data_IF_435664317961
#
_entry.id   IF_435664317961
#
_cell.length_a   1.000
_cell.length_b   1.000
_cell.length_c   1.000
_cell.angle_alpha   90.00
_cell.angle_beta   90.00
_cell.angle_gamma   90.00
#
_symmetry.space_group_name_H-M   'P 1'
#
loop_
_entity.id
_entity.type
_entity.pdbx_description
1 polymer ?
#
# COMPACT_ATOMS: atom_id res chain seq x y z
N UNK A 1 -88.58 -2.73 -3.90
CA UNK A 1 -88.99 -0.70 -3.76
C UNK A 1 -87.27 -0.84 -2.56
N UNK A 2 -86.59 0.49 -3.38
CA UNK A 2 -85.22 0.84 -2.38
C UNK A 2 -85.38 0.59 -1.57
N UNK A 3 -85.39 0.59 -0.83
CA UNK A 3 -85.35 0.72 0.79
C UNK A 3 -86.54 1.82 1.32
N UNK A 4 -87.95 1.50 0.50
CA UNK A 4 -89.12 2.36 0.77
C UNK A 4 -90.10 1.59 2.09
N UNK A 5 -90.37 0.23 1.54
CA UNK A 5 -90.97 -0.47 2.47
C UNK A 5 -90.57 -1.47 3.12
N UNK A 6 -90.55 -1.34 4.63
CA UNK A 6 -89.87 -2.34 5.45
C UNK A 6 -90.41 -3.49 5.61
N UNK A 7 -91.46 -3.86 5.82
CA UNK A 7 -92.34 -5.02 5.00
C UNK A 7 -91.75 -5.90 3.52
N UNK A 8 -91.70 -5.33 2.71
CA UNK A 8 -91.00 -6.13 1.70
C UNK A 8 -89.40 -6.22 1.27
N UNK A 9 -88.86 -5.17 2.90
CA UNK A 9 -87.30 -5.37 2.71
C UNK A 9 -86.88 -6.49 3.40
N UNK A 10 -87.86 -6.84 4.95
CA UNK A 10 -87.52 -8.07 5.74
C UNK A 10 -88.16 -9.48 4.54
N UNK A 11 -89.23 -9.40 4.22
CA UNK A 11 -89.42 -10.32 3.25
C UNK A 11 -88.77 -11.01 1.79
N UNK A 12 -87.62 -10.03 1.62
CA UNK A 12 -86.33 -10.32 0.29
C UNK A 12 -85.08 -10.88 1.28
N UNK A 13 -85.45 -11.22 2.58
CA UNK A 13 -83.89 -11.82 2.99
C UNK A 13 -83.17 -10.12 4.05
N UNK A 14 -83.87 -9.03 4.23
CA UNK A 14 -83.50 -7.97 4.58
C UNK A 14 -83.91 -8.84 6.26
N UNK A 15 -82.53 -8.02 7.33
CA UNK A 15 -82.78 -8.16 8.43
C UNK A 15 -82.73 -7.16 9.30
N UNK A 16 -82.77 -6.97 10.66
CA UNK A 16 -82.90 -6.01 11.50
C UNK A 16 -81.39 -6.00 11.78
N UNK A 17 -81.15 -4.34 11.52
CA UNK A 17 -79.67 -4.07 12.53
C UNK A 17 -78.92 -3.17 11.25
N UNK A 18 -77.45 -3.59 11.22
CA UNK A 18 -76.40 -3.24 10.36
C UNK A 18 -76.60 -4.31 8.89
N UNK A 19 -77.05 -3.83 8.32
CA UNK A 19 -76.93 -4.12 6.99
C UNK A 19 -75.55 -4.91 6.35
N UNK A 20 -75.39 -6.05 5.89
CA UNK A 20 -74.00 -6.59 5.52
C UNK A 20 -73.96 -6.08 4.10
N UNK A 21 -75.19 -6.02 3.00
CA UNK A 21 -74.91 -5.68 1.85
C UNK A 21 -74.74 -3.44 1.44
N UNK A 22 -73.76 -3.14 0.45
CA UNK A 22 -73.41 -1.80 0.55
C UNK A 22 -74.61 -1.33 -1.25
N UNK A 23 -74.60 -0.33 -0.54
CA UNK A 23 -75.29 0.58 -1.79
C UNK A 23 -73.64 1.35 -2.44
N UNK A 24 -73.31 0.96 -4.06
CA UNK A 24 -72.79 1.50 -5.02
C UNK A 24 -73.00 3.21 -4.92
N UNK A 25 -72.32 3.96 -5.23
CA UNK A 25 -72.44 5.14 -5.61
C UNK A 25 -73.38 5.79 -6.61
N UNK A 26 -74.40 6.34 -5.81
CA UNK A 26 -76.14 6.40 -6.51
C UNK A 26 -76.55 7.00 -6.17
N UNK A 27 -78.02 7.48 -6.56
CA UNK A 27 -79.05 8.05 -6.70
C UNK A 27 -79.99 6.64 -6.34
N UNK A 28 -80.42 7.06 -4.63
CA UNK A 28 -81.48 6.20 -3.83
C UNK A 28 -81.95 6.65 -3.20
N UNK A 29 -83.59 6.64 -3.73
CA UNK A 29 -84.74 6.62 -2.43
C UNK A 29 -84.88 5.94 -1.34
N UNK A 30 -84.66 6.06 -0.18
CA UNK A 30 -84.47 5.61 1.06
C UNK A 30 -85.49 6.36 1.80
N UNK A 31 -86.43 5.50 2.97
CA UNK A 31 -87.24 6.00 3.47
C UNK A 31 -86.12 5.73 5.10
N UNK A 32 -85.73 7.41 5.25
CA UNK A 32 -84.98 7.67 6.68
C UNK A 32 -85.78 7.64 7.73
N UNK A 33 -86.79 7.15 8.22
CA UNK A 33 -87.66 7.10 9.29
C UNK A 33 -87.51 5.55 9.22
N UNK A 34 -87.32 4.43 8.39
CA UNK A 34 -86.94 3.49 8.28
C UNK A 34 -85.36 2.80 8.45
N UNK A 35 -84.28 3.60 7.46
CA UNK A 35 -83.23 3.37 7.58
C UNK A 35 -82.01 4.48 8.15
N UNK A 36 -81.00 4.05 8.48
CA UNK A 36 -80.17 5.57 8.75
C UNK A 36 -78.86 5.09 7.45
N UNK A 37 -78.92 5.64 6.80
CA UNK A 37 -77.42 5.30 6.04
C UNK A 37 -76.43 6.02 6.64
N UNK A 38 -75.25 5.18 6.03
CA UNK A 38 -73.55 5.76 6.72
C UNK A 38 -72.96 6.01 5.66
N UNK A 39 -72.94 7.53 5.42
CA UNK A 39 -71.78 7.71 4.28
C UNK A 39 -70.47 7.23 4.59
N UNK A 40 -69.56 6.60 3.78
CA UNK A 40 -68.49 6.63 3.98
C UNK A 40 -67.38 6.53 2.69
N UNK A 41 -66.03 6.73 2.59
CA UNK A 41 -65.62 7.25 1.38
C UNK A 41 -64.94 5.60 0.74
N UNK A 42 -64.86 5.60 -0.41
CA UNK A 42 -64.55 3.75 -0.45
C UNK A 42 -62.80 3.92 -0.08
N UNK A 43 -62.35 2.67 0.60
CA UNK A 43 -61.22 2.59 0.33
C UNK A 43 -60.64 2.31 -0.78
N UNK A 44 -59.03 3.08 -0.66
CA UNK A 44 -58.60 2.72 -2.27
C UNK A 44 -56.99 2.06 -1.20
N UNK A 45 -56.51 1.17 -2.12
CA UNK A 45 -55.06 0.29 -1.89
C UNK A 45 -54.50 0.74 -3.27
N UNK A 46 -53.31 1.42 -2.55
CA UNK A 46 -52.38 1.92 -3.78
C UNK A 46 -51.70 0.57 -4.01
N UNK A 47 -50.31 1.12 -5.35
CA UNK A 47 -49.83 -0.14 -5.94
C UNK A 47 -48.61 0.33 -5.17
N UNK A 48 -48.44 -1.43 -5.10
CA UNK A 48 -47.14 -1.81 -4.43
C UNK A 48 -47.58 -1.59 -2.54
N UNK A 49 -49.26 -1.81 -2.35
CA UNK A 49 -49.95 -2.51 -1.08
C UNK A 49 -50.90 -3.26 -1.22
N UNK A 50 -51.23 -4.08 -0.66
CA UNK A 50 -52.24 -5.44 -0.54
C UNK A 50 -53.02 -5.20 1.21
N UNK A 51 -54.53 -5.28 1.02
CA UNK A 51 -55.22 -5.53 1.69
C UNK A 51 -55.43 -6.77 2.40
N UNK A 52 -54.94 -6.97 3.79
CA UNK A 52 -55.62 -8.34 4.52
C UNK A 52 -57.16 -7.77 5.10
N UNK A 53 -57.82 -8.81 4.76
CA UNK A 53 -59.24 -8.57 4.87
C UNK A 53 -59.81 -9.38 6.42
N UNK A 54 -59.71 -8.37 7.42
CA UNK A 54 -60.73 -9.35 8.45
C UNK A 54 -61.96 -9.36 8.86
N UNK A 55 -62.36 -10.00 8.42
CA UNK A 55 -64.28 -10.49 8.64
C UNK A 55 -64.76 -10.24 10.23
N UNK A 56 -65.45 -9.54 10.52
CA UNK A 56 -66.16 -9.51 11.90
C UNK A 56 -67.47 -10.91 11.48
N UNK A 57 -67.71 -10.84 10.09
CA UNK A 57 -69.48 -11.78 10.11
C UNK A 57 -68.93 -12.44 9.33
N UNK A 58 -69.49 -14.12 9.48
CA UNK A 58 -69.44 -15.67 8.61
C UNK A 58 -69.78 -16.40 9.98
N UNK A 59 -69.19 -17.28 9.51
CA UNK A 59 -69.57 -18.95 10.44
C UNK A 59 -68.25 -18.85 11.19
N UNK A 60 -68.41 -19.11 12.28
CA UNK A 60 -67.29 -19.31 13.51
C UNK A 60 -66.65 -20.43 12.85
N UNK A 61 -65.23 -20.36 12.99
CA UNK A 61 -64.36 -21.38 12.19
C UNK A 61 -64.25 -22.71 13.08
N UNK A 62 -64.67 -23.69 13.26
CA UNK A 62 -64.41 -24.74 13.81
C UNK A 62 -63.19 -25.29 14.31
N UNK A 63 -62.87 -25.86 15.24
CA UNK A 63 -61.33 -26.11 15.57
C UNK A 63 -60.89 -26.92 14.61
N UNK A 64 -61.44 -27.96 13.84
CA UNK A 64 -61.01 -28.72 12.89
C UNK A 64 -60.25 -27.97 11.61
N UNK A 65 -60.84 -27.17 11.12
CA UNK A 65 -60.44 -25.79 10.28
C UNK A 65 -59.03 -25.07 10.84
N UNK A 66 -58.96 -24.54 12.09
CA UNK A 66 -58.19 -24.30 12.53
C UNK A 66 -57.03 -24.88 12.46
N UNK A 67 -57.27 -26.06 12.60
CA UNK A 67 -55.77 -27.53 12.83
C UNK A 67 -55.46 -27.29 11.56
N UNK A 68 -56.58 -27.71 10.70
CA UNK A 68 -55.55 -27.81 8.83
C UNK A 68 -55.05 -26.65 8.53
N UNK A 69 -55.55 -25.37 8.87
CA UNK A 69 -54.85 -24.25 8.59
C UNK A 69 -53.30 -24.28 9.06
N UNK A 70 -53.37 -24.17 10.58
CA UNK A 70 -52.25 -24.43 10.86
C UNK A 70 -51.01 -25.22 10.61
N UNK A 71 -51.78 -26.33 10.28
CA UNK A 71 -50.62 -27.43 9.71
C UNK A 71 -50.35 -26.70 8.27
N UNK A 72 -50.84 -26.67 7.61
CA UNK A 72 -50.85 -26.15 6.59
C UNK A 72 -49.65 -24.65 6.43
N UNK A 73 -49.83 -23.99 7.66
CA UNK A 73 -49.01 -23.18 7.58
C UNK A 73 -47.65 -23.06 7.96
N UNK A 74 -47.49 -24.08 8.96
CA UNK A 74 -46.61 -24.93 9.80
C UNK A 74 -45.71 -25.96 8.38
N UNK A 75 -46.20 -26.74 7.63
CA UNK A 75 -45.67 -27.17 6.74
C UNK A 75 -45.05 -26.18 5.14
N UNK A 76 -45.40 -25.27 5.05
CA UNK A 76 -45.40 -24.25 4.32
C UNK A 76 -43.92 -23.30 4.62
N UNK A 77 -44.25 -23.09 6.01
CA UNK A 77 -42.77 -23.13 6.79
C UNK A 77 -41.27 -23.97 6.63
N UNK A 78 -41.96 -25.09 7.00
CA UNK A 78 -40.67 -25.76 7.63
C UNK A 78 -39.99 -26.42 6.07
N UNK A 79 -40.91 -25.58 4.48
CA UNK A 79 -40.21 -25.82 3.26
C UNK A 79 -39.22 -24.30 3.11
N UNK A 80 -40.00 -23.34 3.49
CA UNK A 80 -39.32 -22.37 2.85
C UNK A 80 -38.11 -21.96 4.30
N UNK A 81 -38.41 -22.62 5.48
CA UNK A 81 -37.01 -22.47 6.36
C UNK A 81 -35.76 -23.38 5.70
N UNK A 82 -36.33 -24.83 5.28
CA UNK A 82 -35.34 -25.53 4.93
C UNK A 82 -34.88 -24.49 3.59
N UNK A 83 -35.43 -24.25 2.87
CA UNK A 83 -34.96 -23.44 1.20
C UNK A 83 -33.51 -22.37 1.85
N UNK A 84 -34.42 -21.37 2.72
CA UNK A 84 -33.80 -20.61 3.27
C UNK A 84 -32.07 -20.93 3.95
N UNK A 85 -32.49 -22.42 4.48
CA UNK A 85 -31.69 -22.59 5.31
C UNK A 85 -29.84 -23.01 4.47
N UNK A 86 -30.91 -23.51 3.47
CA UNK A 86 -29.78 -24.21 2.06
C UNK A 86 -29.49 -23.07 1.68
N UNK A 87 -30.10 -22.07 1.42
CA UNK A 87 -29.32 -20.93 0.50
C UNK A 87 -28.16 -19.88 1.89
N UNK A 88 -28.36 -19.97 3.00
CA UNK A 88 -27.37 -19.32 3.93
C UNK A 88 -26.85 -20.06 3.90
N UNK A 89 -26.51 -21.37 4.20
CA UNK A 89 -25.16 -22.38 4.25
C UNK A 89 -24.71 -22.20 2.97
N UNK A 90 -25.21 -22.35 1.50
CA UNK A 90 -24.18 -21.87 0.58
C UNK A 90 -23.79 -20.71 0.33
N UNK A 91 -24.21 -19.63 1.29
CA UNK A 91 -23.32 -18.33 1.51
C UNK A 91 -22.02 -18.56 2.04
N UNK A 92 -22.50 -18.90 3.53
CA UNK A 92 -21.48 -19.42 4.63
C UNK A 92 -20.27 -20.58 4.72
N UNK A 93 -20.66 -21.26 3.77
CA UNK A 93 -19.26 -22.14 3.64
C UNK A 93 -18.36 -21.64 2.56
N UNK A 94 -18.29 -20.41 2.40
CA UNK A 94 -17.23 -19.37 1.50
C UNK A 94 -16.62 -18.77 3.02
N UNK A 95 -16.67 -18.59 4.03
CA UNK A 95 -16.42 -17.38 5.16
C UNK A 95 -15.81 -17.84 6.01
N UNK A 96 -15.90 -19.01 6.85
CA UNK A 96 -15.58 -19.61 7.95
C UNK A 96 -15.24 -21.09 8.15
N UNK A 97 -13.82 -21.60 8.26
CA UNK A 97 -13.75 -23.18 8.30
C UNK A 97 -13.47 -23.71 9.76
N UNK A 98 -14.05 -22.63 10.93
CA UNK A 98 -13.84 -22.50 12.26
C UNK A 98 -14.91 -23.07 12.70
N UNK A 99 -16.30 -22.96 12.65
CA UNK A 99 -17.60 -23.18 13.35
C UNK A 99 -18.78 -23.94 12.17
N UNK A 100 -19.12 -25.20 12.93
CA UNK A 100 -19.98 -26.12 12.06
C UNK A 100 -21.39 -25.67 11.66
N UNK A 101 -21.87 -25.48 10.50
CA UNK A 101 -23.45 -25.22 10.39
C UNK A 101 -24.55 -25.83 11.41
N UNK A 102 -23.67 -27.04 12.13
CA UNK A 102 -24.81 -27.20 12.79
C UNK A 102 -24.85 -26.74 14.20
N UNK A 103 -23.58 -26.03 14.62
CA UNK A 103 -23.31 -25.05 15.97
C UNK A 103 -24.60 -23.62 15.48
N UNK A 104 -24.14 -23.05 14.64
CA UNK A 104 -25.37 -22.11 14.29
C UNK A 104 -26.51 -22.39 14.19
N UNK A 105 -26.91 -23.40 13.99
CA UNK A 105 -28.32 -24.12 13.31
C UNK A 105 -28.59 -23.99 15.02
N UNK A 106 -28.00 -25.16 15.43
CA UNK A 106 -28.41 -24.60 17.43
C UNK A 106 -28.89 -23.63 18.28
N UNK A 107 -27.48 -22.32 17.56
CA UNK A 107 -27.45 -21.28 18.21
C UNK A 107 -28.62 -20.26 17.97
N UNK A 108 -29.05 -20.12 16.58
CA UNK A 108 -30.69 -19.68 15.94
C UNK A 108 -31.91 -20.52 16.34
N UNK A 109 -31.63 -21.83 16.79
CA UNK A 109 -32.99 -22.52 17.20
C UNK A 109 -33.10 -22.16 19.04
N UNK A 110 -31.88 -21.88 19.14
CA UNK A 110 -32.25 -21.68 20.80
C UNK A 110 -32.99 -20.17 21.11
N UNK A 111 -34.33 -20.23 21.04
CA UNK A 111 -35.19 -19.48 21.30
C UNK A 111 -35.16 -18.32 21.97
N UNK A 112 -34.74 -17.04 21.82
CA UNK A 112 -35.10 -16.11 22.64
C UNK A 112 -36.07 -16.17 23.70
N UNK A 113 -36.06 -15.79 25.12
CA UNK A 113 -37.44 -16.06 26.41
C UNK A 113 -38.55 -15.35 25.97
N UNK A 114 -38.20 -14.00 24.86
CA UNK A 114 -39.04 -13.26 24.26
C UNK A 114 -40.34 -14.00 23.55
N UNK A 115 -39.38 -14.76 22.45
CA UNK A 115 -40.39 -15.83 21.48
C UNK A 115 -41.66 -16.40 22.31
N UNK A 116 -41.42 -17.00 23.30
CA UNK A 116 -41.83 -17.88 24.25
C UNK A 116 -43.28 -16.49 24.97
N UNK A 117 -43.07 -15.48 24.96
CA UNK A 117 -44.18 -14.72 25.67
C UNK A 117 -44.75 -14.30 24.94
N UNK A 118 -45.03 -14.18 23.51
CA UNK A 118 -45.57 -14.25 22.55
C UNK A 118 -46.43 -15.71 22.01
N UNK A 119 -45.73 -16.71 21.71
CA UNK A 119 -46.76 -17.72 21.92
C UNK A 119 -47.36 -18.24 22.51
N UNK A 120 -47.48 -17.73 23.97
CA UNK A 120 -48.18 -18.51 24.87
C UNK A 120 -49.24 -17.55 24.78
N UNK A 121 -49.27 -16.30 24.45
CA UNK A 121 -51.04 -15.35 23.89
C UNK A 121 -51.15 -16.12 22.76
N UNK A 122 -50.57 -15.75 21.77
CA UNK A 122 -51.18 -16.16 20.02
C UNK A 122 -51.53 -17.22 19.56
N UNK A 123 -52.68 -17.69 19.30
CA UNK A 123 -53.03 -18.85 19.20
C UNK A 123 -52.88 -18.40 17.70
N UNK A 124 -51.94 -19.70 16.83
CA UNK A 124 -51.52 -19.40 15.60
C UNK A 124 -52.74 -19.68 14.63
N UNK A 125 -53.98 -19.52 14.92
CA UNK A 125 -55.25 -20.27 14.29
C UNK A 125 -55.95 -19.32 14.30
N UNK A 126 -55.73 -18.14 13.65
CA UNK A 126 -56.95 -17.14 13.08
C UNK A 126 -56.99 -16.55 11.69
N UNK A 127 -56.35 -17.32 10.61
CA UNK A 127 -56.31 -17.09 9.42
C UNK A 127 -57.28 -18.23 9.01
N UNK A 128 -58.31 -17.39 8.28
CA UNK A 128 -59.39 -18.61 7.42
C UNK A 128 -59.79 -18.11 6.02
N UNK A 129 -60.05 -19.35 5.37
CA UNK A 129 -60.77 -19.20 4.05
C UNK A 129 -61.93 -18.23 3.91
N UNK A 130 -62.37 -18.11 3.04
CA UNK A 130 -63.09 -16.70 2.91
C UNK A 130 -64.79 -17.51 3.06
N UNK A 131 -65.29 -16.84 3.92
CA UNK A 131 -66.61 -16.58 4.02
C UNK A 131 -66.83 -17.08 5.79
N UNK A 132 -65.47 -17.41 6.44
CA UNK A 132 -65.57 -17.27 8.29
C UNK A 132 -65.20 -16.28 8.34
N UNK A 133 -65.42 -16.31 9.92
CA UNK A 133 -65.08 -14.82 10.77
C UNK A 133 -63.42 -15.23 11.30
N UNK A 134 -62.96 -13.70 11.14
CA UNK A 134 -61.01 -13.58 11.19
C UNK A 134 -60.77 -13.57 9.83
N UNK A 135 -59.50 -13.55 10.04
CA UNK A 135 -58.60 -13.22 9.22
C UNK A 135 -58.78 -13.52 7.67
N UNK A 136 -58.82 -13.32 6.74
CA UNK A 136 -58.81 -13.95 5.74
C UNK A 136 -57.34 -14.85 4.80
N UNK A 137 -57.37 -15.96 4.18
CA UNK A 137 -56.30 -15.92 3.85
C UNK A 137 -55.67 -15.49 2.62
N UNK A 138 -56.94 -14.67 1.72
CA UNK A 138 -56.89 -14.24 0.39
C UNK A 138 -56.79 -12.81 0.87
N UNK A 139 -55.75 -11.93 0.20
CA UNK A 139 -55.82 -10.74 -0.02
C UNK A 139 -56.34 -10.30 -1.09
N UNK A 140 -56.13 -8.63 -1.01
CA UNK A 140 -56.48 -7.95 -1.93
C UNK A 140 -56.07 -6.69 -2.63
N UNK A 141 -55.91 -7.28 -3.67
CA UNK A 141 -54.76 -6.50 -4.89
C UNK A 141 -54.88 -4.46 -4.78
N UNK A 142 -54.12 -3.99 -5.19
CA UNK A 142 -54.45 -2.61 -5.50
C UNK A 142 -55.53 -2.18 -6.33
N UNK A 143 -56.06 -0.98 -6.06
CA UNK A 143 -57.79 -0.61 -6.75
C UNK A 143 -58.11 0.16 -5.61
N UNK A 144 -59.50 0.42 -5.78
CA UNK A 144 -60.68 0.83 -5.35
C UNK A 144 -61.74 0.25 -4.68
N UNK A 145 -62.00 -0.34 -3.28
CA UNK A 145 -62.94 -0.93 -2.81
C UNK A 145 -64.02 -0.19 -2.30
N UNK A 146 -65.07 -0.48 -2.51
CA UNK A 146 -66.58 -0.38 -1.54
C UNK A 146 -66.76 -1.35 -0.12
N UNK A 147 -66.23 -1.67 0.50
CA UNK A 147 -66.68 -2.32 1.68
C UNK A 147 -67.23 -1.67 3.01
N UNK A 148 -67.95 -2.62 3.65
CA UNK A 148 -68.50 -2.24 4.59
C UNK A 148 -68.11 -2.06 5.86
N UNK A 149 -67.51 -1.05 6.90
CA UNK A 149 -66.17 -1.27 7.63
C UNK A 149 -66.80 -1.71 8.92
N UNK A 150 -68.03 -2.17 9.13
CA UNK A 150 -68.95 -2.76 10.19
C UNK A 150 -68.60 -4.26 10.06
N UNK A 151 -68.76 -4.65 8.82
CA UNK A 151 -68.34 -6.27 8.43
C UNK A 151 -67.03 -6.66 8.27
N UNK A 152 -66.03 -5.66 7.59
CA UNK A 152 -64.60 -5.84 7.26
C UNK A 152 -64.01 -4.61 7.59
N UNK A 153 -62.99 -5.04 8.10
CA UNK A 153 -61.94 -4.42 8.53
C UNK A 153 -60.74 -4.39 7.73
N UNK A 154 -60.58 -3.52 6.74
CA UNK A 154 -58.91 -3.70 5.82
C UNK A 154 -57.87 -3.14 6.40
N UNK A 155 -57.08 -4.28 6.78
CA UNK A 155 -55.40 -3.63 6.98
C UNK A 155 -54.61 -3.85 5.71
N UNK A 156 -54.44 -2.46 5.78
CA UNK A 156 -53.26 -2.37 4.23
C UNK A 156 -51.76 -2.12 5.13
N UNK A 157 -50.98 -3.20 3.82
CA UNK A 157 -49.65 -3.83 4.55
C UNK A 157 -49.49 -3.03 2.94
N UNK A 158 -47.83 -2.12 2.72
CA UNK A 158 -46.99 -2.39 1.81
C UNK A 158 -46.25 -3.40 1.34
N UNK A 159 -46.03 -3.92 0.33
CA UNK A 159 -45.48 -4.98 -0.18
C UNK A 159 -43.93 -4.84 -0.61
N UNK A 160 -44.26 -2.78 -1.07
CA UNK A 160 -42.75 -2.68 -1.05
C UNK A 160 -41.91 -2.47 -0.12
N UNK A 161 -40.37 -2.77 -0.92
CA UNK A 161 -39.52 -2.47 0.28
C UNK A 161 -39.96 -1.08 1.41
N UNK A 162 -39.52 -1.31 2.71
CA UNK A 162 -39.64 -0.61 3.95
C UNK A 162 -38.19 -0.69 4.62
N UNK A 163 -38.14 0.83 4.78
CA UNK A 163 -36.44 0.83 5.41
C UNK A 163 -36.55 1.27 6.88
N UNK A 164 -36.59 0.82 7.43
CA UNK A 164 -36.27 1.43 9.45
C UNK A 164 -34.65 1.30 9.27
N UNK A 165 -34.91 3.03 10.19
CA UNK A 165 -33.20 3.61 10.81
C UNK A 165 -33.07 4.08 12.18
N UNK A 166 -32.49 3.72 12.31
CA UNK A 166 -32.73 3.90 13.87
C UNK A 166 -31.20 5.02 14.02
N UNK A 167 -31.41 5.89 14.26
CA UNK A 167 -30.84 7.19 14.00
C UNK A 167 -30.34 7.81 15.73
N UNK A 168 -29.48 8.28 16.04
CA UNK A 168 -29.13 8.83 17.19
C UNK A 168 -30.41 9.81 17.82
N UNK A 169 -30.68 11.01 16.51
CA UNK A 169 -30.78 12.12 16.85
C UNK A 169 -32.46 12.28 16.75
N UNK A 170 -33.39 11.37 16.42
CA UNK A 170 -34.55 11.79 15.70
C UNK A 170 -35.87 11.11 16.95
N UNK A 171 -35.34 10.40 17.92
CA UNK A 171 -36.47 9.77 18.70
C UNK A 171 -37.33 10.36 19.62
N UNK A 172 -38.21 11.18 19.97
CA UNK A 172 -38.52 11.98 21.18
C UNK A 172 -39.46 10.62 22.06
N UNK A 173 -39.04 9.98 22.82
CA UNK A 173 -39.73 9.38 24.15
C UNK A 173 -39.56 7.94 23.45
N UNK A 174 -38.78 6.66 23.08
CA UNK A 174 -38.89 5.41 23.64
C UNK A 174 -37.78 4.53 23.36
N UNK A 175 -36.13 4.95 22.54
CA UNK A 175 -35.67 4.10 22.61
C UNK A 175 -34.46 5.12 22.62
N UNK A 176 -33.06 5.27 23.17
CA UNK A 176 -32.02 5.55 23.24
C UNK A 176 -31.13 4.68 22.25
N UNK A 177 -31.07 4.65 20.47
CA UNK A 177 -30.38 3.95 19.98
C UNK A 177 -29.03 3.33 20.97
N UNK A 178 -28.74 2.15 20.98
CA UNK A 178 -27.80 1.18 20.74
C UNK A 178 -26.50 1.62 21.76
N UNK A 179 -26.42 2.39 22.60
CA UNK A 179 -25.29 2.25 23.62
C UNK A 179 -24.83 0.93 24.05
N UNK A 180 -24.02 0.36 23.21
CA UNK A 180 -23.37 -0.91 23.46
C UNK A 180 -22.16 -1.12 24.36
N UNK A 181 -21.79 -2.04 25.19
CA UNK A 181 -20.56 -2.47 25.43
C UNK A 181 -19.87 -3.36 24.62
N UNK A 182 -18.65 -3.13 24.33
CA UNK A 182 -18.04 -3.89 23.77
C UNK A 182 -16.98 -5.16 24.95
N UNK A 183 -16.46 -5.95 24.52
CA UNK A 183 -15.65 -6.98 25.22
C UNK A 183 -14.95 -6.24 26.06
N UNK A 184 -13.52 -4.83 25.63
CA UNK A 184 -13.14 -4.52 26.72
C UNK A 184 -13.71 -3.38 27.59
N UNK A 185 -15.10 -3.37 27.29
CA UNK A 185 -16.09 -2.35 28.17
C UNK A 185 -15.89 -1.15 27.82
N UNK A 186 -15.46 -0.75 26.67
CA UNK A 186 -16.15 0.62 25.93
C UNK A 186 -17.88 0.44 25.61
N UNK A 187 -18.00 1.65 25.85
CA UNK A 187 -19.36 1.98 25.57
C UNK A 187 -19.03 2.71 23.39
N UNK A 188 -20.15 1.89 22.72
CA UNK A 188 -20.21 2.35 21.30
C UNK A 188 -21.48 2.87 20.97
N UNK A 189 -21.74 3.89 20.30
CA UNK A 189 -23.33 4.29 20.01
C UNK A 189 -23.61 3.45 18.10
N UNK A 190 -23.98 2.61 17.90
CA UNK A 190 -24.39 2.11 16.89
C UNK A 190 -25.37 2.24 15.84
N UNK A 191 -24.86 2.71 14.28
CA UNK A 191 -26.76 3.25 13.55
C UNK A 191 -26.90 1.83 12.77
N UNK A 192 -28.04 1.73 13.03
CA UNK A 192 -28.55 0.31 12.06
C UNK A 192 -29.47 1.12 11.42
N UNK A 193 -29.59 0.40 9.97
CA UNK A 193 -30.84 -0.20 9.18
C UNK A 193 -30.94 -1.06 8.65
N UNK A 194 -32.06 -1.41 8.65
CA UNK A 194 -32.74 -2.60 7.90
C UNK A 194 -34.11 -2.34 6.70
N UNK A 195 -34.14 -2.88 5.83
CA UNK A 195 -34.70 -3.07 4.84
C UNK A 195 -35.46 -4.74 4.73
N UNK A 196 -36.60 -4.77 4.99
CA UNK A 196 -37.45 -5.46 5.00
C UNK A 196 -38.44 -5.75 3.80
N UNK A 197 -39.10 -6.82 3.04
CA UNK A 197 -40.30 -6.14 2.30
C UNK A 197 -41.55 -7.87 3.21
N UNK A 198 -42.85 -7.07 3.02
CA UNK A 198 -43.91 -8.47 3.11
C UNK A 198 -44.10 -9.12 2.17
N UNK A 199 -44.12 -10.39 1.60
CA UNK A 199 -45.22 -11.21 0.39
C UNK A 199 -46.21 -10.92 0.73
N UNK A 200 -47.05 -10.69 -0.88
CA UNK A 200 -48.69 -10.58 -0.69
C UNK A 200 -48.95 -11.83 0.26
N UNK A 201 -48.31 -13.19 -0.11
CA UNK A 201 -49.23 -14.05 0.62
C UNK A 201 -48.70 -14.34 1.54
N UNK A 202 -47.92 -13.94 2.61
CA UNK A 202 -47.36 -13.93 3.86
C UNK A 202 -47.99 -12.90 5.06
N UNK A 203 -48.56 -11.76 4.21
CA UNK A 203 -49.60 -10.67 4.75
C UNK A 203 -50.32 -11.25 5.83
N UNK A 204 -51.50 -11.69 5.53
CA UNK A 204 -51.86 -12.45 6.66
C UNK A 204 -51.64 -13.44 7.55
N UNK A 205 -50.93 -14.05 7.52
CA UNK A 205 -50.23 -14.64 8.53
C UNK A 205 -49.11 -13.61 9.72
N UNK A 206 -48.77 -12.51 9.11
CA UNK A 206 -48.06 -11.57 9.62
C UNK A 206 -48.81 -10.38 10.56
N UNK A 207 -49.98 -10.47 9.88
CA UNK A 207 -51.47 -9.72 11.03
C UNK A 207 -51.91 -10.59 11.60
N UNK A 208 -51.88 -11.72 11.40
CA UNK A 208 -52.13 -12.53 12.50
C UNK A 208 -51.73 -12.85 14.04
N UNK A 209 -50.11 -12.74 13.74
CA UNK A 209 -49.52 -13.20 14.75
C UNK A 209 -49.10 -11.68 15.72
N UNK A 210 -49.01 -10.45 14.86
CA UNK A 210 -48.98 -8.73 15.29
C UNK A 210 -49.70 -8.54 15.27
N UNK A 211 -50.60 -8.37 14.13
CA UNK A 211 -51.67 -7.60 14.12
C UNK A 211 -51.25 -6.27 12.93
N UNK A 212 -50.48 -5.96 12.49
CA UNK A 212 -49.76 -4.71 11.40
C UNK A 212 -48.29 -4.25 12.08
N UNK A 213 -47.68 -3.66 11.00
CA UNK A 213 -46.24 -3.31 10.83
C UNK A 213 -45.97 -2.85 11.83
N UNK A 214 -46.98 -1.10 12.35
CA UNK A 214 -45.65 -0.67 13.09
C UNK A 214 -45.66 -1.41 14.98
N UNK A 215 -46.35 -2.33 14.99
CA UNK A 215 -46.39 -3.14 15.94
C UNK A 215 -45.42 -3.93 15.82
N UNK A 216 -45.18 -4.80 14.51
CA UNK A 216 -43.66 -5.59 14.13
C UNK A 216 -42.30 -5.21 14.34
N UNK A 217 -42.70 -3.30 14.18
CA UNK A 217 -41.14 -2.47 14.52
C UNK A 217 -41.20 -2.47 15.45
N UNK A 218 -42.11 -1.64 16.24
CA UNK A 218 -41.97 -1.60 17.80
C UNK A 218 -41.69 -2.46 18.68
N UNK A 219 -42.38 -3.88 18.72
CA UNK A 219 -42.07 -4.93 19.60
C UNK A 219 -41.34 -5.90 19.32
N UNK A 220 -41.08 -6.09 18.09
CA UNK A 220 -40.46 -7.22 17.50
C UNK A 220 -39.06 -7.18 16.97
N UNK A 221 -39.00 -5.99 15.90
CA UNK A 221 -38.11 -5.46 15.51
C UNK A 221 -36.99 -4.74 16.33
N UNK A 222 -37.18 -4.27 16.95
CA UNK A 222 -36.71 -3.33 17.72
C UNK A 222 -35.95 -3.92 19.16
N UNK A 223 -36.92 -5.01 19.70
CA UNK A 223 -35.97 -5.66 20.86
C UNK A 223 -35.18 -6.70 20.28
N UNK A 224 -35.38 -7.49 19.26
CA UNK A 224 -34.83 -7.93 18.29
C UNK A 224 -33.54 -7.58 18.29
N UNK A 225 -33.64 -6.53 17.45
CA UNK A 225 -32.68 -5.94 16.51
C UNK A 225 -31.00 -5.43 17.99
N UNK A 226 -31.75 -5.19 19.12
CA UNK A 226 -31.21 -4.64 20.03
C UNK A 226 -30.01 -5.87 20.70
N UNK A 227 -30.96 -6.79 21.02
CA UNK A 227 -30.71 -8.23 21.76
C UNK A 227 -29.56 -8.83 20.62
N UNK A 228 -29.63 -8.79 18.99
CA UNK A 228 -28.48 -9.38 18.11
C UNK A 228 -26.91 -8.32 18.26
N UNK A 229 -27.49 -7.31 18.02
CA UNK A 229 -26.25 -6.56 18.17
C UNK A 229 -25.59 -5.80 19.67
N UNK A 230 -26.40 -5.89 20.36
CA UNK A 230 -26.00 -6.03 22.10
C UNK A 230 -24.88 -7.49 21.89
N UNK A 231 -25.61 -8.09 22.04
CA UNK A 231 -24.92 -9.91 21.75
C UNK A 231 -23.55 -9.72 21.05
N UNK A 232 -23.45 -9.32 19.90
CA UNK A 232 -22.32 -9.64 18.87
C UNK A 232 -21.20 -8.31 19.20
N UNK A 233 -21.69 -7.35 19.95
CA UNK A 233 -20.86 -5.93 20.36
C UNK A 233 -19.86 -6.60 21.75
N UNK A 234 -20.40 -7.55 22.24
CA UNK A 234 -20.31 -8.08 23.64
C UNK A 234 -19.32 -9.35 23.51
N UNK A 235 -19.04 -9.95 22.03
CA UNK A 235 -18.09 -10.68 21.75
C UNK A 235 -16.40 -9.90 21.35
N UNK A 236 -17.07 -9.43 20.79
CA UNK A 236 -16.01 -8.84 19.38
C UNK A 236 -15.34 -7.38 20.70
N UNK A 237 -13.94 -6.76 20.40
CA UNK A 237 -13.86 -5.97 20.78
C UNK A 237 -13.93 -4.50 19.79
N UNK A 238 -14.10 -3.45 20.20
CA UNK A 238 -13.85 -2.18 19.82
C UNK A 238 -13.82 -1.88 18.23
N UNK A 239 -12.16 -2.37 18.30
CA UNK A 239 -11.70 -2.00 16.99
C UNK A 239 -11.67 -3.13 16.17
N UNK A 240 -12.13 -4.31 16.46
CA UNK A 240 -12.12 -5.52 15.58
C UNK A 240 -13.35 -5.14 14.91
N UNK A 241 -14.37 -4.98 15.73
CA UNK A 241 -15.74 -4.66 15.39
C UNK A 241 -16.15 -3.88 14.03
N UNK A 242 -15.01 -2.79 14.25
CA UNK A 242 -14.96 -1.71 13.47
C UNK A 242 -14.18 -2.22 12.18
N UNK A 243 -12.64 -2.67 12.26
CA UNK A 243 -12.06 -3.45 11.00
C UNK A 243 -12.99 -4.53 10.64
N UNK A 244 -13.65 -5.11 11.29
CA UNK A 244 -14.33 -6.78 10.47
C UNK A 244 -16.03 -6.17 10.27
N UNK A 245 -16.73 -5.17 9.98
CA UNK A 245 -17.59 -4.34 9.81
C UNK A 245 -18.29 -5.70 8.87
N UNK A 246 -17.66 -5.52 7.72
CA UNK A 246 -18.18 -6.98 6.49
C UNK A 246 -19.16 -8.41 7.20
N UNK A 247 -17.93 -8.66 8.38
CA UNK A 247 -18.26 -9.89 8.65
C UNK A 247 -19.85 -9.99 10.08
N UNK A 248 -19.46 -8.77 10.44
CA UNK A 248 -20.30 -8.71 12.10
C UNK A 248 -21.50 -8.16 10.93
N UNK A 249 -21.76 -7.64 10.12
CA UNK A 249 -23.41 -7.20 9.12
C UNK A 249 -23.83 -8.55 8.93
N UNK A 250 -22.92 -9.58 8.22
CA UNK A 250 -23.53 -10.42 7.38
C UNK A 250 -23.94 -11.44 8.24
N UNK A 251 -22.75 -11.65 9.80
CA UNK A 251 -23.52 -12.48 10.98
C UNK A 251 -24.84 -11.67 11.24
N UNK A 252 -24.91 -10.87 11.37
CA UNK A 252 -26.37 -9.82 11.92
C UNK A 252 -27.32 -10.06 11.24
N UNK A 253 -27.00 -10.04 9.68
CA UNK A 253 -28.30 -10.17 8.77
C UNK A 253 -28.70 -11.87 8.69
N UNK A 254 -27.80 -12.51 8.41
CA UNK A 254 -28.00 -14.12 8.96
C UNK A 254 -29.22 -14.36 10.27
N UNK A 255 -28.47 -13.92 11.57
CA UNK A 255 -29.66 -14.09 12.44
C UNK A 255 -30.55 -13.39 13.09
N UNK A 256 -30.87 -12.18 12.00
CA UNK A 256 -32.19 -10.96 12.07
C UNK A 256 -33.13 -12.12 11.21
N UNK A 257 -32.58 -12.76 9.85
CA UNK A 257 -33.16 -13.22 8.96
C UNK A 257 -33.99 -14.54 9.32
N UNK A 258 -32.96 -15.11 10.25
CA UNK A 258 -33.76 -16.23 11.00
C UNK A 258 -34.73 -16.30 11.62
N UNK A 259 -34.51 -15.15 12.42
CA UNK A 259 -35.38 -14.92 13.51
C UNK A 259 -37.06 -13.84 12.69
N UNK A 260 -36.69 -13.34 11.72
CA UNK A 260 -38.11 -12.92 11.24
C UNK A 260 -38.67 -13.56 10.65
N UNK A 261 -38.20 -15.10 9.98
CA UNK A 261 -39.04 -16.20 8.99
C UNK A 261 -40.20 -16.02 9.95
N UNK A 262 -40.13 -16.66 11.17
CA UNK A 262 -41.59 -16.93 11.80
C UNK A 262 -42.02 -16.18 11.91
N UNK A 263 -42.03 -14.88 11.86
CA UNK A 263 -43.69 -13.75 11.68
C UNK A 263 -43.58 -13.71 9.89
N UNK A 264 -43.11 -14.47 8.92
CA UNK A 264 -43.70 -13.91 7.97
C UNK A 264 -42.74 -13.18 7.53
N UNK A 265 -41.64 -12.13 7.45
CA UNK A 265 -41.04 -11.12 7.34
C UNK A 265 -39.87 -11.27 6.36
N UNK A 266 -39.66 -10.93 5.18
CA UNK A 266 -38.77 -11.23 4.59
C UNK A 266 -37.58 -10.08 4.20
N UNK A 267 -36.83 -10.40 4.96
CA UNK A 267 -35.47 -9.55 5.24
C UNK A 267 -34.28 -9.25 4.31
N UNK A 268 -34.29 -8.03 3.52
CA UNK A 268 -33.35 -8.20 2.70
C UNK A 268 -31.93 -7.49 2.64
N UNK A 269 -31.51 -7.09 3.32
CA UNK A 269 -30.68 -6.51 4.21
C UNK A 269 -30.71 -5.59 5.64
N UNK A 270 -29.42 -6.44 6.13
CA UNK A 270 -29.42 -5.29 7.49
C UNK A 270 -27.81 -4.73 7.44
N UNK A 271 -28.21 -3.48 7.76
CA UNK A 271 -26.91 -2.24 7.01
C UNK A 271 -26.25 -1.86 8.87
N UNK A 272 -25.26 -2.19 9.60
CA UNK A 272 -24.38 -1.34 9.89
C UNK A 272 -24.69 0.17 9.01
N UNK A 273 -24.34 1.46 9.65
CA UNK A 273 -24.55 2.82 9.45
C UNK A 273 -23.24 3.56 9.97
N UNK A 274 -23.68 3.88 10.83
CA UNK A 274 -22.24 4.29 11.21
C UNK A 274 -21.76 3.52 12.83
N UNK A 275 -20.59 3.89 13.37
CA UNK A 275 -20.06 3.06 14.53
C UNK A 275 -19.31 4.43 15.23
N UNK A 276 -20.37 5.08 16.15
CA UNK A 276 -19.21 6.22 17.05
C UNK A 276 -18.56 5.28 18.20
N UNK A 277 -17.22 5.71 18.00
CA UNK A 277 -16.45 5.36 19.11
C UNK A 277 -15.75 6.72 20.24
N UNK A 278 -15.37 6.42 20.97
CA UNK A 278 -15.01 7.23 22.13
C UNK A 278 -13.77 7.63 21.56
N UNK A 279 -13.31 9.21 21.50
CA UNK A 279 -11.95 9.57 20.89
C UNK A 279 -10.46 9.06 21.49
N UNK A 280 -10.90 8.50 22.51
CA UNK A 280 -9.55 7.73 23.71
C UNK A 280 -9.30 7.02 22.50
N UNK A 281 -9.82 5.93 22.25
CA UNK A 281 -9.27 4.59 21.80
C UNK A 281 -8.90 5.46 20.15
N UNK A 282 -9.54 6.36 19.53
CA UNK A 282 -9.10 6.43 17.88
C UNK A 282 -7.48 7.29 17.98
N UNK A 283 -7.17 7.82 19.01
CA UNK A 283 -6.13 8.47 19.64
C UNK A 283 -5.09 7.35 19.83
N UNK A 284 -5.44 6.05 20.61
CA UNK A 284 -3.95 4.91 20.94
C UNK A 284 -4.21 4.80 19.39
N UNK A 285 -5.09 4.28 18.76
CA UNK A 285 -4.73 3.32 17.73
C UNK A 285 -4.46 4.52 16.51
N UNK A 286 -4.45 5.65 16.47
CA UNK A 286 -3.65 6.91 15.13
C UNK A 286 -2.02 6.70 15.78
N UNK A 287 -1.74 6.75 17.00
CA UNK A 287 -0.25 6.85 17.45
C UNK A 287 0.11 5.46 17.15
N UNK A 288 -0.66 4.13 17.44
CA UNK A 288 -0.10 3.23 17.39
C UNK A 288 -0.07 2.50 15.91
N UNK A 289 -0.87 3.28 14.65
CA UNK A 289 0.12 3.05 13.19
C UNK A 289 0.28 4.29 12.87
N UNK A 290 0.80 5.42 13.49
CA UNK A 290 2.05 6.53 13.33
C UNK A 290 2.78 5.41 13.80
N UNK A 291 3.26 5.10 14.81
CA UNK A 291 4.32 4.25 15.63
C UNK A 291 4.53 3.49 14.51
N UNK A 292 4.07 2.43 13.53
CA UNK A 292 3.82 1.32 13.02
C UNK A 292 5.02 1.89 11.46
N UNK A 293 4.74 2.73 11.18
CA UNK A 293 4.73 3.83 9.83
C UNK A 293 6.14 3.94 10.27
N UNK A 294 6.20 4.79 11.53
CA UNK A 294 7.42 5.68 11.68
C UNK A 294 8.27 4.39 11.86
N UNK A 295 8.07 3.42 12.02
CA UNK A 295 9.42 1.83 12.40
C UNK A 295 9.45 1.31 11.05
N UNK A 296 8.42 0.97 10.29
CA UNK A 296 8.82 0.88 9.03
C UNK A 296 9.73 2.01 8.38
N UNK A 297 9.44 3.39 8.35
CA UNK A 297 10.47 4.19 7.62
C UNK A 297 11.90 4.51 8.33
N UNK A 298 12.07 3.93 9.59
CA UNK A 298 13.46 3.55 10.06
C UNK A 298 13.85 2.65 9.96
N UNK A 299 13.25 1.43 9.57
CA UNK A 299 13.84 0.19 8.84
C UNK A 299 14.14 0.65 7.50
N UNK A 300 13.31 0.99 6.61
CA UNK A 300 13.78 1.00 4.91
C UNK A 300 14.92 2.04 5.23
N UNK A 301 14.56 3.31 6.16
CA UNK A 301 15.81 4.34 6.40
C UNK A 301 17.41 3.61 7.06
N UNK A 302 17.52 2.75 7.67
CA UNK A 302 18.27 1.78 8.11
C UNK A 302 19.18 0.84 7.16
N UNK A 303 18.01 0.13 6.00
CA UNK A 303 18.38 -0.59 5.10
C UNK A 303 19.15 0.61 3.93
N UNK A 304 18.46 1.90 3.53
CA UNK A 304 19.26 2.58 2.80
C UNK A 304 20.79 3.09 3.46
N UNK A 305 20.98 3.23 4.55
CA UNK A 305 21.91 3.90 5.13
C UNK A 305 22.96 2.48 4.85
N UNK A 306 22.52 1.44 5.12
CA UNK A 306 23.24 -0.17 5.33
C UNK A 306 23.93 -0.10 3.49
N UNK A 307 22.86 0.00 2.85
CA UNK A 307 23.39 0.05 1.07
C UNK A 307 24.36 0.98 1.21
N UNK A 308 24.21 2.25 1.16
CA UNK A 308 24.83 3.24 1.00
C UNK A 308 26.95 3.35 1.88
N UNK A 309 26.55 2.68 3.29
CA UNK A 309 28.04 2.30 3.74
C UNK A 309 28.84 1.26 3.07
N UNK A 310 27.73 0.02 2.56
CA UNK A 310 28.17 -1.01 1.28
C UNK A 310 28.98 -0.35 0.29
N UNK A 311 27.97 0.29 -0.07
CA UNK A 311 28.94 1.47 -1.35
C UNK A 311 29.67 1.81 -1.05
N UNK A 312 29.87 2.57 -0.03
CA UNK A 312 31.42 3.33 0.46
C UNK A 312 32.02 2.95 0.77
N UNK A 313 32.40 1.67 1.62
CA UNK A 313 33.25 0.34 1.67
C UNK A 313 33.74 0.00 0.57
N UNK A 314 32.78 -0.39 -0.56
CA UNK A 314 33.35 -1.11 -2.40
C UNK A 314 34.60 0.34 -2.55
N UNK A 315 34.31 1.86 -2.27
CA UNK A 315 34.98 2.36 -2.82
C UNK A 315 35.93 2.84 -2.46
N UNK A 316 36.10 2.96 -0.96
CA UNK A 316 37.18 2.83 -0.48
C UNK A 316 38.03 1.66 -0.37
N UNK A 317 37.31 0.48 -0.55
CA UNK A 317 38.49 -1.11 -1.09
C UNK A 317 39.27 -0.67 -2.48
N UNK A 318 38.42 -0.20 -3.24
CA UNK A 318 38.86 0.47 -4.78
C UNK A 318 39.60 1.12 -4.98
N UNK A 319 39.94 2.89 -4.26
CA UNK A 319 40.60 3.61 -3.60
C UNK A 319 42.16 3.13 -3.31
N UNK A 320 41.53 2.00 -2.09
CA UNK A 320 42.76 1.63 -1.62
C UNK A 320 43.75 0.62 -2.53
N UNK A 321 43.17 -0.48 -3.56
CA UNK A 321 43.80 -1.23 -4.45
C UNK A 321 44.07 -0.33 -5.58
N UNK A 322 43.67 0.95 -5.58
CA UNK A 322 44.41 2.12 -6.95
C UNK A 322 45.92 2.31 -6.36
N UNK A 323 45.94 2.82 -4.41
CA UNK A 323 46.90 3.54 -3.72
C UNK A 323 48.09 2.38 -3.94
N UNK A 324 47.24 0.94 -3.93
CA UNK A 324 48.16 -0.27 -3.43
C UNK A 324 48.97 -0.93 -4.71
N UNK A 325 47.98 -0.95 -5.99
CA UNK A 325 48.82 -1.04 -7.09
C UNK A 325 49.48 0.36 -7.67
N UNK A 326 49.57 1.69 -7.05
CA UNK A 326 50.16 2.44 -7.78
C UNK A 326 51.48 2.33 -7.05
N UNK A 327 51.67 1.91 -5.58
CA UNK A 327 52.94 1.54 -4.86
C UNK A 327 53.43 0.40 -5.30
N UNK A 328 53.11 -0.97 -6.04
CA UNK A 328 53.77 -2.13 -6.45
C UNK A 328 54.29 -1.53 -7.69
N UNK A 329 53.42 -0.90 -8.44
CA UNK A 329 53.50 -0.53 -10.15
C UNK A 329 55.15 0.71 -10.33
N UNK A 330 54.75 1.22 -8.62
CA UNK A 330 55.89 2.50 -8.68
C UNK A 330 57.22 1.24 -8.33
N UNK A 331 57.24 0.60 -7.54
CA UNK A 331 58.57 -0.56 -7.66
C UNK A 331 59.09 -0.52 -8.28
N UNK A 332 57.61 -1.58 -9.32
CA UNK A 332 58.13 -1.97 -10.55
C UNK A 332 59.38 -0.86 -11.34
N UNK A 333 58.57 -0.31 -11.79
CA UNK A 333 59.00 0.95 -12.61
C UNK A 333 60.19 1.47 -12.27
N UNK A 334 60.50 1.59 -11.03
CA UNK A 334 61.76 1.48 -10.31
C UNK A 334 63.07 0.51 -10.48
N UNK A 335 62.34 -0.54 -10.12
CA UNK A 335 62.82 -1.55 -10.78
C UNK A 335 63.65 -1.81 -12.19
N UNK A 336 62.92 -1.60 -12.69
CA UNK A 336 62.76 -1.85 -14.19
C UNK A 336 63.89 -0.29 -14.73
N UNK A 337 63.50 0.91 -14.51
CA UNK A 337 64.29 1.55 -14.41
C UNK A 337 65.90 1.74 -14.05
N UNK A 338 66.59 0.96 -12.99
CA UNK A 338 67.57 0.76 -12.55
C UNK A 338 68.25 -0.24 -13.77
N UNK A 339 67.39 -1.75 -14.07
CA UNK A 339 67.74 -2.11 -14.83
C UNK A 339 68.03 -1.33 -16.27
N UNK A 340 67.29 -0.73 -17.13
CA UNK A 340 67.22 0.33 -17.79
C UNK A 340 69.23 1.29 -18.23
N UNK A 341 68.81 1.74 -16.60
CA UNK A 341 70.16 2.84 -16.32
C UNK A 341 71.60 1.60 -16.57
N UNK A 342 71.35 0.34 -16.21
CA UNK A 342 72.10 -0.64 -16.11
C UNK A 342 72.85 -1.15 -17.69
N UNK A 343 71.47 -1.37 -18.18
CA UNK A 343 71.96 -1.92 -20.04
C UNK A 343 72.59 -0.49 -20.64
N UNK A 344 71.72 0.94 -20.29
CA UNK A 344 72.28 1.63 -21.33
C UNK A 344 74.19 2.66 -21.16
N UNK A 345 74.27 2.20 -19.17
CA UNK A 345 76.11 2.28 -18.71
C UNK A 345 76.73 1.66 -19.58
N UNK A 346 76.26 -0.23 -19.69
CA UNK A 346 76.95 -1.11 -20.58
C UNK A 346 76.97 -1.05 -21.49
N UNK A 347 75.80 -0.32 -22.19
CA UNK A 347 76.16 0.12 -23.66
C UNK A 347 77.21 1.33 -23.79
N UNK A 348 76.94 1.74 -23.06
CA UNK A 348 77.97 3.11 -23.37
C UNK A 348 79.37 2.77 -22.71
N UNK A 349 79.79 1.75 -22.17
CA UNK A 349 80.73 1.36 -21.93
C UNK A 349 81.63 0.83 -23.05
N UNK A 350 80.82 -0.59 -23.64
CA UNK A 350 81.04 -1.08 -24.71
C UNK A 350 81.38 0.19 -26.00
N UNK A 351 80.57 1.42 -26.05
CA UNK A 351 81.08 2.46 -27.10
C UNK A 351 82.12 2.85 -26.80
N UNK A 352 82.39 3.47 -25.51
CA UNK A 352 83.82 4.10 -25.21
C UNK A 352 84.97 3.00 -25.68
N UNK A 353 85.11 1.39 -24.51
CA UNK A 353 85.78 0.88 -25.43
C UNK A 353 86.07 0.17 -26.63
N UNK A 354 85.36 0.51 -27.81
CA UNK A 354 84.92 0.11 -29.09
C UNK A 354 85.70 1.68 -29.50
N UNK A 355 85.45 2.60 -29.62
CA UNK A 355 86.10 3.61 -29.99
C UNK A 355 87.57 3.92 -29.46
N UNK A 356 87.64 3.84 -28.29
CA UNK A 356 89.08 3.83 -27.45
C UNK A 356 90.01 2.95 -28.17
N UNK A 357 89.42 1.79 -28.45
CA UNK A 357 90.34 0.80 -29.28
C UNK A 357 90.02 0.98 -30.76
N UNK A 358 89.63 1.81 -31.59
CA UNK A 358 89.69 2.43 -32.86
C UNK A 358 90.76 3.39 -33.32
N UNK A 359 90.64 4.30 -32.04
CA UNK A 359 91.61 5.23 -32.19
C UNK A 359 93.00 5.10 -31.65
N UNK A 360 93.12 3.96 -30.94
CA UNK A 360 94.97 3.36 -30.00
C UNK A 360 95.26 2.34 -31.25
N UNK A 361 94.25 2.19 -32.39
CA UNK A 361 94.48 1.47 -33.66
C UNK A 361 95.09 2.50 -34.70
N UNK A 362 94.31 3.29 -34.81
CA UNK A 362 94.76 4.36 -35.48
C UNK A 362 96.06 5.06 -34.92
N UNK A 363 96.24 5.67 -33.70
CA UNK A 363 97.31 6.05 -33.70
C UNK A 363 99.07 5.07 -34.08
N UNK A 364 98.31 4.12 -33.23
CA UNK A 364 99.34 3.04 -33.87
C UNK A 364 99.90 3.10 -35.30
N UNK A 365 98.95 3.09 -36.30
CA UNK A 365 98.94 2.61 -37.64
C UNK A 365 99.70 3.92 -38.16
N UNK A 366 99.51 5.24 -37.39
CA UNK A 366 100.01 6.52 -38.01
C UNK A 366 101.16 6.82 -37.14
N UNK A 367 101.94 6.29 -36.43
CA UNK A 367 103.07 5.99 -35.95
C UNK A 367 103.91 4.77 -36.15
N UNK A 368 103.56 3.80 -36.80
CA UNK A 368 104.17 2.86 -38.00
C UNK A 368 104.27 3.45 -39.19
N UNK A 369 103.46 4.08 -39.73
CA UNK A 369 103.86 5.21 -41.11
C UNK A 369 104.70 5.93 -40.82
N UNK A 370 104.90 6.96 -40.14
CA UNK A 370 105.64 8.38 -39.53
C UNK A 370 107.34 7.50 -39.34
N UNK A 371 106.79 5.95 -38.07
CA UNK A 371 108.21 5.55 -38.20
C UNK A 371 109.16 5.01 -39.42
N UNK A 372 108.27 4.02 -40.64
CA UNK A 372 108.47 3.72 -41.77
C UNK A 372 109.55 5.14 -42.43
N UNK A 373 108.57 6.42 -42.60
CA UNK A 373 108.66 7.46 -43.21
C UNK A 373 110.01 8.17 -42.78
N UNK A 374 110.09 8.21 -41.39
CA UNK A 374 111.59 8.66 -40.96
C UNK A 374 112.73 7.93 -41.15
N UNK A 375 112.81 6.27 -41.38
CA UNK A 375 113.48 5.57 -41.55
C UNK A 375 113.87 5.18 -42.94
N UNK A 376 113.12 5.75 -44.19
CA UNK A 376 113.41 6.43 -45.38
C UNK A 376 114.10 7.61 -45.63
N UNK A 377 113.52 8.87 -44.88
CA UNK A 377 114.24 10.27 -45.05
C UNK A 377 115.78 10.11 -44.31
N UNK A 378 115.96 8.90 -43.57
CA UNK A 378 117.48 8.75 -42.82
C UNK A 378 118.37 8.25 -43.81
N UNK A 379 117.44 7.33 -44.35
CA UNK A 379 118.78 6.62 -45.57
C UNK A 379 118.33 7.66 -46.54
N UNK A 380 118.02 7.94 -47.08
CA UNK A 380 118.01 9.06 -48.34
C UNK A 380 118.76 10.38 -47.80
N UNK A 381 118.96 10.82 -46.65
CA UNK A 381 119.15 12.40 -46.61
C UNK A 381 120.75 11.86 -45.33
N UNK A 382 121.17 10.88 -44.98
CA UNK A 382 121.96 10.84 -43.95
C UNK A 382 121.21 11.41 -42.48
N UNK A 383 121.79 11.02 -41.81
CA UNK A 383 121.08 10.84 -39.73
C UNK A 383 121.38 12.85 -39.63
N UNK A 384 122.22 13.56 -40.30
CA UNK A 384 122.32 14.89 -40.39
C UNK A 384 121.43 15.95 -40.82
N UNK A 385 121.01 15.39 -42.18
CA UNK A 385 120.20 15.84 -43.23
C UNK A 385 118.86 16.31 -42.54
N UNK A 386 118.68 14.83 -42.26
CA UNK A 386 117.08 15.08 -41.17
C UNK A 386 116.92 15.59 -40.28
N UNK A 387 117.37 15.82 -39.26
CA UNK A 387 117.66 16.50 -38.58
C UNK A 387 117.54 18.06 -38.53
N UNK A 388 117.99 18.35 -39.37
CA UNK A 388 118.06 20.04 -39.81
C UNK A 388 117.05 19.52 -40.79
N UNK A 389 116.33 19.12 -41.54
CA UNK A 389 115.09 19.21 -42.00
C UNK A 389 114.17 19.16 -40.91
N UNK A 390 113.74 18.42 -39.82
CA UNK A 390 112.86 18.43 -38.85
C UNK A 390 112.97 19.73 -38.28
N UNK A 391 114.29 20.23 -37.81
CA UNK A 391 114.42 21.60 -37.24
C UNK A 391 113.54 22.52 -37.48
N UNK A 392 114.02 23.01 -38.80
CA UNK A 392 113.78 23.56 -39.72
C UNK A 392 111.68 23.71 -39.78
N UNK A 393 111.12 22.17 -39.68
CA UNK A 393 110.02 22.11 -40.20
C UNK A 393 109.81 22.45 -38.71
N UNK A 394 109.88 22.15 -37.17
CA UNK A 394 109.71 22.38 -36.05
C UNK A 394 109.49 24.14 -35.82
N UNK A 395 110.26 24.61 -36.53
CA UNK A 395 110.75 26.22 -36.27
C UNK A 395 110.06 26.73 -37.21
N UNK A 396 109.35 25.87 -38.48
CA UNK A 396 108.14 26.78 -39.32
C UNK A 396 106.48 26.06 -38.61
N UNK A 397 106.59 25.19 -38.33
CA UNK A 397 105.34 24.66 -37.87
C UNK A 397 104.93 25.51 -36.51
N UNK A 398 106.11 26.24 -35.85
CA UNK A 398 105.65 26.91 -34.09
C UNK A 398 105.82 28.16 -34.63
N UNK A 399 106.16 28.66 -35.96
CA UNK A 399 106.14 29.99 -36.06
C UNK A 399 107.42 30.59 -35.45
N UNK A 400 108.40 30.53 -35.09
CA UNK A 400 109.70 31.30 -34.69
C UNK A 400 110.45 32.56 -35.64
N UNK A 401 110.22 34.08 -35.30
CA UNK A 401 110.98 34.53 -36.12
C UNK A 401 111.92 35.28 -36.06
N UNK A 402 113.17 35.16 -37.44
CA UNK A 402 114.58 35.73 -37.14
C UNK A 402 114.54 36.57 -37.96
N UNK A 403 114.17 37.98 -37.29
CA UNK A 403 115.26 39.33 -38.19
C UNK A 403 115.32 40.15 -37.37
N UNK A 404 116.06 41.27 -36.83
CA UNK A 404 115.57 42.09 -36.57
C UNK A 404 115.62 43.65 -37.13
N UNK A 405 114.67 44.66 -36.86
CA UNK A 405 114.63 45.91 -37.79
C UNK A 405 114.54 47.07 -36.45
N UNK A 406 115.84 47.90 -36.27
CA UNK A 406 115.62 49.57 -36.90
C UNK A 406 116.88 49.91 -36.51
N UNK A 407 117.80 50.17 -36.98
CA UNK A 407 118.54 50.95 -37.14
C UNK A 407 118.08 52.61 -36.84
N UNK A 408 119.05 54.14 -35.64
CA UNK A 408 118.67 54.55 -35.59
C UNK A 408 118.76 56.45 -36.79
N UNK A 409 118.54 57.72 -36.42
CA UNK A 409 119.08 58.44 -36.97
C UNK A 409 117.79 59.64 -36.43
N UNK A 410 118.23 60.93 -35.23
CA UNK A 410 117.83 62.00 -35.21
C UNK A 410 117.68 62.54 -33.44
N UNK A 411 119.07 62.49 -32.97
CA UNK A 411 118.98 64.16 -31.59
C UNK A 411 118.39 63.78 -30.12
N UNK A 412 119.02 63.58 -29.29
CA UNK A 412 118.83 64.04 -28.26
C UNK A 412 118.26 63.17 -26.94
N UNK A 413 119.93 62.66 -26.18
CA UNK A 413 119.00 62.19 -24.98
C UNK A 413 118.85 60.56 -24.31
N UNK A 414 120.25 60.53 -23.42
CA UNK A 414 120.39 59.57 -22.15
C UNK A 414 119.74 58.58 -22.66
N UNK A 415 120.77 57.40 -22.44
CA UNK A 415 120.62 56.42 -21.36
C UNK A 415 120.52 55.17 -21.54
N UNK A 416 121.18 54.42 -21.47
CA UNK A 416 121.46 52.65 -21.08
C UNK A 416 120.35 52.03 -21.19
N UNK A 417 120.34 50.17 -21.60
CA UNK A 417 121.55 49.77 -21.07
C UNK A 417 121.08 47.61 -21.01
N UNK A 418 122.07 46.98 -20.96
CA UNK A 418 121.81 45.62 -21.23
C UNK A 418 120.37 44.89 -20.34
N UNK A 419 119.23 44.38 -20.49
CA UNK A 419 118.49 44.06 -19.91
C UNK A 419 117.52 43.21 -20.61
N UNK A 420 117.35 42.66 -22.44
CA UNK A 420 117.28 41.88 -23.12
C UNK A 420 117.27 39.92 -23.48
N UNK A 421 118.47 39.97 -22.70
CA UNK A 421 118.97 39.08 -22.44
C UNK A 421 118.63 37.54 -21.55
N UNK A 422 118.44 38.25 -20.17
CA UNK A 422 118.76 37.64 -18.95
C UNK A 422 117.07 37.31 -18.35
N UNK A 423 116.21 37.99 -19.36
CA UNK A 423 114.44 38.02 -19.45
C UNK A 423 114.20 36.50 -20.30
N UNK A 424 114.86 36.37 -21.53
CA UNK A 424 114.59 35.13 -22.09
C UNK A 424 115.09 34.04 -21.10
N UNK A 425 115.83 33.98 -20.56
CA UNK A 425 116.59 32.84 -19.73
C UNK A 425 115.46 32.37 -18.83
N UNK A 426 115.16 33.38 -17.96
CA UNK A 426 114.20 33.21 -17.10
C UNK A 426 113.00 32.56 -16.93
N UNK A 427 112.38 32.80 -18.25
CA UNK A 427 110.97 32.77 -18.67
C UNK A 427 110.80 31.16 -19.54
N UNK A 428 112.02 30.84 -20.20
CA UNK A 428 112.23 29.13 -20.37
C UNK A 428 112.38 28.53 -19.02
N UNK A 429 112.62 29.01 -17.63
CA UNK A 429 112.56 28.22 -16.54
C UNK A 429 111.02 27.75 -15.48
N UNK A 430 109.99 29.16 -15.84
CA UNK A 430 108.93 29.15 -14.83
C UNK A 430 107.90 28.37 -15.47
N UNK A 431 108.31 28.03 -16.88
CA UNK A 431 106.98 26.51 -17.30
C UNK A 431 107.25 25.56 -17.50
N UNK A 432 108.28 25.16 -16.32
CA UNK A 432 109.26 23.41 -16.74
C UNK A 432 108.74 23.80 -15.15
N UNK A 433 107.82 23.89 -14.07
CA UNK A 433 107.56 23.67 -12.48
C UNK A 433 106.08 23.87 -12.35
N UNK A 434 105.45 22.49 -12.58
CA UNK A 434 104.50 22.96 -11.79
C UNK A 434 104.12 23.61 -10.17
N UNK A 435 103.28 23.44 -9.24
CA UNK A 435 102.89 22.90 -7.16
C UNK A 435 101.92 22.30 -7.48
N UNK A 436 101.90 21.35 -6.74
CA UNK A 436 100.52 21.17 -5.94
C UNK A 436 100.02 21.31 -4.86
N UNK A 437 99.65 21.06 -3.83
CA UNK A 437 98.81 21.05 -2.63
C UNK A 437 98.08 22.78 -2.10
N UNK A 438 97.47 22.74 -1.05
CA UNK A 438 97.14 21.86 0.20
C UNK A 438 95.33 22.22 0.57
N UNK A 439 94.77 21.49 1.14
CA UNK A 439 94.35 21.68 2.51
C UNK A 439 92.72 22.01 3.03
N UNK A 440 92.63 20.81 4.04
CA UNK A 440 91.65 20.46 5.03
C UNK A 440 90.07 20.05 4.63
N UNK A 441 89.51 19.40 4.84
CA UNK A 441 88.95 18.51 5.76
C UNK A 441 88.17 19.46 6.96
N UNK A 442 86.80 19.07 7.30
CA UNK A 442 85.66 18.97 8.69
C UNK A 442 84.53 19.57 7.87
N UNK A 443 83.50 18.21 8.76
CA UNK A 443 83.48 17.13 9.89
C UNK A 443 82.72 16.60 10.07
N UNK A 444 82.59 14.86 10.09
CA UNK A 444 81.63 14.21 10.36
C UNK A 444 80.69 14.58 11.65
N UNK A 445 79.29 14.77 11.50
CA UNK A 445 78.26 14.31 12.25
C UNK A 445 77.08 14.15 11.49
#
# INVERSE_FOLDING_TARGET
DNFQDGSEFIGRGGQRGPQKDILLPGTYYINPLLFKVILETAKEVKPGEVAVIVSNVGKDPSEEVRREMAAKVRARMEREEKEQAEQSAARLDKIDGSRTAAEIKEDLMAGDPADRRLDEGAHEAYVVPEGYRGIQETVVGPGRYYVNTLAITPIVIPTTNQTVEWTAGEVVNTFNPFEVISKDGFIMQLEVRVVFRVKPEDAPFMVAKIGGIDRLIQNVMHPLIDSIFRNQASESSAMAYLQNRHEEQERAEAKVRAHLLKYHVDIINVLICHIHLPEELMKTQTEKILAEQRQNMFDAQREAEEKRIQLEKTRAHADNQKDLMAATVGVEIAGKRSEQRKAEAEGEAHYILATGRAEAEKVRLMGEAQGVAYHEQVNALGAQGVALVETLKVIGEKNVRITPDVMASGSGGDGAGGLGTLLLLNLFKDRMSLPAENGNKGQAK
#
